data_IF_196969180073
#
_entry.id   IF_196969180073
#
_cell.length_a   1.000
_cell.length_b   1.000
_cell.length_c   1.000
_cell.angle_alpha   90.00
_cell.angle_beta   90.00
_cell.angle_gamma   90.00
#
_symmetry.space_group_name_H-M   'P 1'
#
loop_
_entity.id
_entity.type
_entity.pdbx_description
1 polymer ?
#
# COMPACT_ATOMS: atom_id res chain seq x y z
N UNK A 1 20.31 -16.51 6.97
CA UNK A 1 19.27 -15.66 6.90
C UNK A 1 19.81 -14.32 5.83
N UNK A 2 19.12 -14.37 4.46
CA UNK A 2 19.82 -12.94 3.51
C UNK A 2 18.82 -11.86 3.89
N UNK A 3 19.74 -10.76 4.65
CA UNK A 3 18.68 -9.35 4.89
C UNK A 3 18.38 -9.31 3.59
N UNK A 4 16.80 -8.47 3.31
CA UNK A 4 16.15 -8.06 2.46
C UNK A 4 16.82 -6.63 2.21
N UNK A 5 16.94 -6.42 0.78
CA UNK A 5 17.74 -5.44 0.22
C UNK A 5 17.63 -3.71 1.28
N UNK A 6 16.05 -3.27 1.99
CA UNK A 6 15.55 -2.43 2.34
C UNK A 6 15.77 -2.71 4.23
N UNK A 7 16.23 -3.94 4.43
CA UNK A 7 16.21 -3.85 6.25
C UNK A 7 16.86 -3.18 6.61
N UNK A 8 16.15 -2.83 7.84
CA UNK A 8 16.33 -1.82 8.86
C UNK A 8 16.46 -0.31 8.13
N UNK A 9 15.34 0.23 7.18
CA UNK A 9 14.81 0.78 7.02
C UNK A 9 13.13 0.82 7.27
N UNK A 10 12.58 2.24 7.78
CA UNK A 10 11.73 3.18 8.37
C UNK A 10 11.38 3.81 7.11
N UNK A 11 9.91 3.73 6.40
CA UNK A 11 9.22 4.15 6.10
C UNK A 11 7.98 4.70 6.11
N UNK A 12 7.59 5.82 6.13
CA UNK A 12 6.26 6.77 6.43
C UNK A 12 5.73 6.84 5.14
N UNK A 13 4.32 6.03 5.05
CA UNK A 13 3.53 6.13 3.56
C UNK A 13 2.39 6.85 4.37
N UNK A 14 1.98 8.00 3.33
CA UNK A 14 1.03 9.05 2.98
C UNK A 14 0.36 8.58 1.69
N UNK A 15 0.41 7.73 1.39
CA UNK A 15 0.17 7.59 -0.24
C UNK A 15 -1.59 7.01 0.19
N UNK A 16 -2.02 7.24 -1.03
CA UNK A 16 -3.82 6.63 -0.92
C UNK A 16 -3.44 5.73 -2.55
N UNK A 17 -5.11 5.33 -2.32
CA UNK A 17 -5.46 4.39 -3.33
C UNK A 17 -4.47 3.38 -4.30
N UNK A 18 -3.68 3.18 -5.42
CA UNK A 18 -3.03 2.18 -5.77
C UNK A 18 -1.44 2.83 -5.95
N UNK A 19 -1.44 3.93 -6.73
CA UNK A 19 0.30 3.38 -7.50
C UNK A 19 1.14 3.94 -5.94
N UNK A 20 0.67 4.62 -4.77
CA UNK A 20 1.45 4.78 -4.12
C UNK A 20 1.38 3.24 -3.34
N UNK A 21 0.37 3.07 -2.26
CA UNK A 21 0.60 1.70 -1.90
C UNK A 21 0.95 1.00 -2.51
N UNK A 22 1.40 0.53 -3.82
CA UNK A 22 1.26 -0.66 -4.47
C UNK A 22 3.55 -0.45 -4.83
N UNK A 23 3.96 0.72 -4.43
CA UNK A 23 5.15 1.17 -4.56
C UNK A 23 5.81 0.63 -3.14
N UNK A 24 4.75 1.06 -2.33
CA UNK A 24 5.73 1.00 -0.40
C UNK A 24 5.20 -0.36 -0.43
N UNK A 25 4.76 -1.27 -0.77
CA UNK A 25 4.05 -2.47 -0.49
C UNK A 25 5.31 -3.11 -0.98
N UNK A 26 5.90 -3.00 -2.58
CA UNK A 26 7.34 -3.45 -2.75
C UNK A 26 8.25 -2.94 -1.94
N UNK A 27 8.56 -2.16 -1.26
CA UNK A 27 9.80 -1.40 -0.11
C UNK A 27 9.17 -2.67 0.61
N UNK A 28 8.54 -3.18 1.66
CA UNK A 28 8.12 -3.89 2.50
C UNK A 28 8.32 -5.22 2.03
N UNK A 29 7.90 -5.62 1.07
CA UNK A 29 8.56 -7.00 0.23
C UNK A 29 10.51 -7.49 0.09
N UNK A 30 10.78 -6.03 -0.27
CA UNK A 30 12.58 -5.70 -0.03
C UNK A 30 12.83 -5.88 1.36
N UNK A 31 12.34 -5.58 2.60
CA UNK A 31 12.75 -6.06 4.13
C UNK A 31 11.94 -4.86 4.69
N UNK A 32 11.62 -3.07 4.11
CA UNK A 32 11.55 -2.13 5.21
C UNK A 32 10.28 -2.37 5.84
N UNK A 33 10.35 -1.47 7.39
CA UNK A 33 9.11 -1.59 7.92
C UNK A 33 8.43 0.04 7.19
N UNK A 34 7.44 -0.74 6.92
CA UNK A 34 6.10 0.44 6.14
C UNK A 34 5.07 0.92 7.13
N UNK A 35 5.33 2.00 7.82
CA UNK A 35 4.35 2.31 8.20
C UNK A 35 3.31 3.67 7.64
N UNK A 36 1.89 2.90 7.56
CA UNK A 36 0.53 3.63 6.73
C UNK A 36 0.54 4.55 7.80
N UNK A 37 0.15 5.53 7.20
CA UNK A 37 -0.58 7.44 8.00
C UNK A 37 -2.05 7.29 7.48
N UNK A 38 -3.00 7.21 7.82
CA UNK A 38 -4.02 7.30 7.52
C UNK A 38 -5.00 8.44 8.06
N UNK A 39 -5.70 9.46 7.32
CA UNK A 39 -7.13 9.85 8.15
C UNK A 39 -7.75 8.83 9.28
N UNK A 40 -8.32 9.88 9.90
CA UNK A 40 -9.27 9.23 11.31
C UNK A 40 -10.70 9.10 10.01
N UNK A 41 -10.87 7.24 10.66
CA UNK A 41 -11.73 7.04 9.40
C UNK A 41 -11.20 6.04 8.06
N UNK A 42 -9.93 6.08 8.21
CA UNK A 42 -9.02 5.20 7.38
C UNK A 42 -9.16 5.67 6.06
N UNK A 43 -8.40 4.67 4.82
CA UNK A 43 -8.29 5.70 3.65
C UNK A 43 -9.60 5.23 2.65
N UNK A 44 -9.96 5.75 1.86
CA UNK A 44 -11.25 5.49 0.92
C UNK A 44 -11.27 4.25 -0.07
N UNK A 45 -9.96 3.70 -0.06
CA UNK A 45 -9.47 2.24 -0.43
C UNK A 45 -10.47 1.04 0.08
N UNK A 46 -10.38 1.70 1.78
CA UNK A 46 -10.94 0.55 2.92
C UNK A 46 -12.76 0.25 2.42
N UNK A 47 -13.19 1.98 1.89
CA UNK A 47 -14.64 1.67 2.05
C UNK A 47 -15.19 1.03 0.57
N UNK A 48 -14.62 1.06 -0.21
CA UNK A 48 -14.60 0.56 -1.58
C UNK A 48 -14.87 -0.51 -1.94
N UNK A 49 -15.83 -0.88 -2.05
CA UNK A 49 -16.74 -2.28 -2.59
C UNK A 49 -15.18 -3.23 -3.08
N UNK A 50 -15.05 -4.31 -2.93
CA UNK A 50 -14.36 -5.27 -3.26
C UNK A 50 -14.97 -6.03 -4.43
N UNK A 51 -14.58 -5.85 -5.51
CA UNK A 51 -15.50 -5.93 -6.64
C UNK A 51 -14.68 -7.50 -6.93
N UNK A 52 -16.17 -8.32 -6.81
CA UNK A 52 -15.79 -9.65 -7.78
C UNK A 52 -17.07 -9.93 -8.32
N UNK A 53 -17.05 -9.35 -9.66
CA UNK A 53 -17.51 -10.18 -10.71
C UNK A 53 -17.40 -9.19 -12.02
N UNK A 54 -16.48 -8.96 -12.39
CA UNK A 54 -16.45 -8.89 -13.28
C UNK A 54 -15.78 -7.29 -14.12
N UNK A 55 -15.99 -6.06 -13.76
CA UNK A 55 -15.92 -5.09 -14.11
C UNK A 55 -15.00 -4.15 -13.00
N UNK A 56 -13.94 -3.35 -13.63
CA UNK A 56 -13.32 -2.65 -12.69
C UNK A 56 -13.96 -1.52 -11.83
N UNK A 57 -13.50 -1.51 -10.45
CA UNK A 57 -13.66 -0.33 -9.57
C UNK A 57 -13.08 0.39 -9.25
N UNK A 58 -12.31 1.96 -9.72
CA UNK A 58 -11.35 2.67 -9.31
C UNK A 58 -10.35 2.44 -10.71
N UNK A 59 -10.86 3.90 -10.91
CA UNK A 59 -10.26 4.63 -12.37
C UNK A 59 -8.81 4.37 -12.94
N UNK A 60 -8.14 4.23 -13.91
CA UNK A 60 -6.88 3.96 -14.50
C UNK A 60 -6.31 2.63 -13.83
N UNK A 61 -6.08 1.88 -14.65
CA UNK A 61 -5.13 0.86 -14.75
C UNK A 61 -4.05 1.77 -16.09
#
# INVERSE_FOLDING_TARGET
MSQGMLDGFKVIDFTHVVAGPHCTKMLAEQGADVIKIEPIGGELSRQLPNQKNGRRLGLIA
#
